data_IF_197044680962
#
_entry.id   IF_197044680962
#
_cell.length_a   1.000
_cell.length_b   1.000
_cell.length_c   1.000
_cell.angle_alpha   90.00
_cell.angle_beta   90.00
_cell.angle_gamma   90.00
#
_symmetry.space_group_name_H-M   'P 1'
#
loop_
_entity.id
_entity.type
_entity.pdbx_description
1 polymer ?
#
# COMPACT_ATOMS: atom_id res chain seq x y z
N UNK A 1 -27.03 -0.29 -5.07
CA UNK A 1 -26.23 -0.91 -4.36
C UNK A 1 -26.66 -0.07 -3.03
N UNK A 2 -26.91 -0.72 -1.75
CA UNK A 2 -27.58 0.16 -0.28
C UNK A 2 -26.87 0.65 0.23
N UNK A 3 -26.57 1.50 1.23
CA UNK A 3 -26.08 2.40 1.94
C UNK A 3 -24.86 1.73 2.63
N UNK A 4 -25.62 0.58 3.23
CA UNK A 4 -24.88 -0.12 4.25
C UNK A 4 -23.83 -0.95 3.63
N UNK A 5 -24.14 -1.31 2.45
CA UNK A 5 -23.38 -2.09 1.48
C UNK A 5 -21.72 -0.86 1.26
N UNK A 6 -21.84 -0.02 0.66
CA UNK A 6 -20.78 1.25 0.67
C UNK A 6 -20.05 1.53 1.68
N UNK A 7 -20.61 1.74 2.83
CA UNK A 7 -20.17 2.16 4.21
C UNK A 7 -18.97 1.19 4.33
N UNK A 8 -19.51 -0.16 4.69
CA UNK A 8 -19.16 -1.43 4.37
C UNK A 8 -17.58 -1.25 3.51
N UNK A 9 -18.49 -1.71 2.40
CA UNK A 9 -16.97 -1.35 1.47
C UNK A 9 -15.77 -0.15 1.22
N UNK A 10 -16.31 0.93 2.09
CA UNK A 10 -15.23 2.05 2.48
C UNK A 10 -14.40 1.37 3.17
N UNK A 11 -14.74 1.10 4.02
CA UNK A 11 -14.23 0.81 5.47
C UNK A 11 -13.24 -0.55 5.22
N UNK A 12 -13.63 -1.47 4.44
CA UNK A 12 -13.35 -2.84 4.00
C UNK A 12 -11.54 -1.93 3.13
N UNK A 13 -12.35 -1.50 2.47
CA UNK A 13 -10.94 -0.80 1.29
C UNK A 13 -10.00 -0.41 2.29
N UNK A 14 -10.04 0.55 3.12
CA UNK A 14 -9.19 1.55 4.02
C UNK A 14 -8.57 0.49 4.86
N UNK A 15 -9.12 -0.57 5.22
CA UNK A 15 -8.62 -1.74 6.16
C UNK A 15 -7.61 -2.41 5.15
N UNK A 16 -7.93 -3.16 3.92
CA UNK A 16 -7.17 -3.79 2.94
C UNK A 16 -5.93 -2.65 2.89
N UNK A 17 -5.72 -1.69 2.30
CA UNK A 17 -4.94 -0.85 2.52
C UNK A 17 -4.06 -0.90 3.03
N UNK A 18 -4.43 -0.06 4.35
CA UNK A 18 -3.77 -0.42 5.36
C UNK A 18 -2.72 -1.39 5.63
N UNK A 19 -3.34 -2.67 5.87
CA UNK A 19 -2.73 -3.95 6.11
C UNK A 19 -1.95 -4.27 4.73
N UNK A 20 -2.01 -4.32 3.27
CA UNK A 20 -0.99 -3.80 2.30
C UNK A 20 0.09 -3.29 2.83
N UNK A 21 -0.13 -2.11 3.17
CA UNK A 21 1.02 -1.09 3.35
C UNK A 21 1.89 -1.62 4.29
N UNK A 22 1.58 -2.28 5.79
CA UNK A 22 2.22 -3.02 6.81
C UNK A 22 2.58 -3.81 6.31
N UNK A 23 2.29 -4.86 5.66
CA UNK A 23 3.12 -6.03 5.01
C UNK A 23 4.21 -6.01 4.20
N UNK A 24 3.69 -5.00 3.39
CA UNK A 24 4.77 -4.32 2.05
C UNK A 24 6.11 -3.59 2.46
N UNK A 25 5.70 -3.08 3.56
CA UNK A 25 6.76 -2.02 4.25
C UNK A 25 7.77 -3.52 5.30
N UNK A 26 6.88 -3.78 6.07
CA UNK A 26 7.54 -5.11 6.82
C UNK A 26 8.31 -5.89 5.96
N UNK A 27 8.14 -6.52 4.51
CA UNK A 27 8.80 -7.48 3.61
C UNK A 27 9.83 -6.89 2.96
N UNK A 28 9.49 -5.42 2.61
CA UNK A 28 10.67 -4.58 2.34
C UNK A 28 12.40 -4.43 3.21
N UNK A 29 11.90 -4.40 4.61
CA UNK A 29 12.37 -4.07 5.65
C UNK A 29 13.58 -5.50 5.94
N UNK A 30 12.63 -6.47 6.02
CA UNK A 30 13.24 -8.53 5.97
C UNK A 30 14.20 -8.36 4.73
N UNK A 31 13.39 -8.32 4.02
CA UNK A 31 14.66 -8.84 2.80
C UNK A 31 16.18 -8.40 2.45
N UNK A 32 16.36 -6.71 2.89
CA UNK A 32 17.31 -6.17 3.56
C UNK A 32 18.25 -5.86 1.97
N UNK A 33 17.32 -5.54 1.15
CA UNK A 33 17.54 -5.63 -0.25
C UNK A 33 17.20 -4.11 -0.93
N UNK A 34 16.76 -3.62 -0.17
CA UNK A 34 16.27 -2.13 -0.86
C UNK A 34 16.73 -0.87 -0.15
N UNK A 35 17.06 0.02 -0.50
CA UNK A 35 17.94 1.51 -0.48
C UNK A 35 16.91 2.07 0.49
N UNK A 36 17.36 3.04 1.59
CA UNK A 36 16.17 3.91 2.57
C UNK A 36 15.83 4.94 1.69
N UNK A 37 15.75 5.09 0.23
CA UNK A 37 15.40 5.66 -1.01
C UNK A 37 13.80 5.37 -1.24
N UNK A 38 14.49 3.71 -1.61
CA UNK A 38 13.34 3.13 -2.15
C UNK A 38 12.60 2.64 -1.36
N UNK A 39 12.23 2.03 0.08
CA UNK A 39 11.83 2.38 1.32
C UNK A 39 10.99 3.52 1.59
N UNK A 40 11.39 4.57 1.48
CA UNK A 40 11.19 5.97 1.36
C UNK A 40 10.04 5.76 0.21
N UNK A 41 10.03 5.67 -1.12
CA UNK A 41 9.19 5.44 -1.97
C UNK A 41 8.35 4.58 -1.99
N UNK A 42 8.35 3.47 -1.52
CA UNK A 42 7.31 2.42 -0.84
C UNK A 42 5.95 3.09 0.28
N UNK A 43 6.71 3.54 0.74
CA UNK A 43 5.80 4.37 1.86
C UNK A 43 4.74 5.41 1.02
N UNK A 44 5.73 5.95 0.04
CA UNK A 44 4.86 7.06 -0.49
C UNK A 44 3.61 7.13 -1.10
N UNK A 45 3.34 5.50 -1.81
CA UNK A 45 2.96 5.17 -2.64
C UNK A 45 1.69 4.97 -1.88
N UNK A 46 1.60 4.72 -0.59
CA UNK A 46 0.35 4.58 0.07
C UNK A 46 -0.21 5.85 0.96
N UNK A 47 0.39 6.80 0.86
CA UNK A 47 0.31 7.88 1.77
C UNK A 47 -0.96 8.41 1.55
N UNK A 48 -1.43 8.59 0.22
CA UNK A 48 -2.41 9.64 -0.43
C UNK A 48 -3.65 8.99 0.08
N UNK A 49 -3.34 7.48 -0.59
CA UNK A 49 -4.60 6.67 -0.28
C UNK A 49 -5.20 6.72 1.28
N UNK A 50 -4.34 5.87 1.87
CA UNK A 50 -4.50 6.21 3.80
C UNK A 50 -4.35 7.46 3.92
N UNK A 51 -4.65 8.66 3.68
CA UNK A 51 -4.97 9.76 4.05
C UNK A 51 -6.29 9.83 3.65
N UNK A 52 -6.65 10.16 2.37
CA UNK A 52 -7.96 10.27 2.03
C UNK A 52 -8.69 9.28 2.15
N UNK A 53 -8.41 7.96 2.42
CA UNK A 53 -9.44 6.85 3.50
C UNK A 53 -9.96 6.86 4.57
N UNK A 54 -8.73 7.87 5.19
CA UNK A 54 -9.00 8.04 6.92
C UNK A 54 -10.01 9.09 6.89
N UNK A 55 -9.78 10.43 5.69
CA UNK A 55 -10.64 11.35 5.39
C UNK A 55 -12.16 10.70 5.12
N UNK A 56 -12.59 9.40 4.06
CA UNK A 56 -13.22 9.46 4.15
C UNK A 56 -14.26 8.48 5.04
N UNK A 57 -13.78 7.45 6.24
CA UNK A 57 -13.65 7.17 7.04
C UNK A 57 -14.63 8.13 8.85
N UNK A 58 -13.99 9.39 8.59
CA UNK A 58 -14.59 10.15 9.14
C UNK A 58 -15.87 11.08 9.02
N UNK A 59 -15.72 11.23 7.24
CA UNK A 59 -16.77 11.52 6.62
C UNK A 59 -17.98 10.81 6.85
N UNK A 60 -17.59 9.49 6.69
CA UNK A 60 -18.91 8.31 7.08
C UNK A 60 -19.77 7.97 8.29
N UNK A 61 -18.70 8.98 8.84
CA UNK A 61 -19.13 8.28 10.51
C UNK A 61 -20.13 10.14 10.88
N UNK A 62 -19.75 11.29 10.41
CA UNK A 62 -20.09 12.42 9.90
C UNK A 62 -21.71 12.28 9.60
N UNK A 63 -21.77 11.74 8.15
CA UNK A 63 -23.18 11.08 7.33
C UNK A 63 -24.04 10.33 8.49
N UNK A 64 -23.40 10.04 9.42
CA UNK A 64 -24.26 8.65 10.23
C UNK A 64 -24.44 9.37 11.46
N UNK A 65 -24.35 10.22 12.16
CA UNK A 65 -24.50 11.38 13.30
C UNK A 65 -25.56 11.77 13.18
N UNK A 66 -26.77 12.12 14.41
CA UNK A 66 -28.00 12.33 14.71
C UNK A 66 -27.94 14.09 14.06
N UNK A 67 -27.40 14.87 13.57
CA UNK A 67 -27.55 15.90 13.02
C UNK A 67 -28.16 16.05 11.55
N UNK A 68 -28.71 17.51 11.38
CA UNK A 68 -29.56 17.86 10.50
C UNK A 68 -29.99 16.42 9.62
N UNK A 69 -31.25 16.00 8.90
CA UNK A 69 -31.27 14.67 8.05
C UNK A 69 -30.51 15.65 6.62
N UNK A 70 -29.72 14.90 6.33
CA UNK A 70 -28.94 15.08 5.08
C UNK A 70 -30.38 14.64 3.60
N UNK A 71 -30.41 15.11 2.72
CA UNK A 71 -30.99 14.82 1.78
C UNK A 71 -30.70 13.19 1.10
N UNK A 72 -31.60 12.65 0.98
CA UNK A 72 -30.82 11.01 0.99
C UNK A 72 -30.32 10.80 -0.05
N UNK A 73 -30.48 11.65 -1.68
CA UNK A 73 -29.56 11.91 -2.78
C UNK A 73 -28.23 12.14 -2.73
N UNK A 74 -28.38 13.19 -1.93
CA UNK A 74 -27.07 13.64 -1.50
C UNK A 74 -25.87 12.64 -0.83
N UNK A 75 -26.66 12.38 0.18
CA UNK A 75 -26.24 11.37 1.08
C UNK A 75 -25.64 9.92 0.18
N UNK A 76 -26.29 9.31 -0.94
CA UNK A 76 -26.21 8.51 -1.95
C UNK A 76 -25.17 8.77 -2.68
N UNK A 77 -25.21 10.09 -3.16
CA UNK A 77 -24.32 10.58 -4.05
C UNK A 77 -22.83 10.54 -3.65
N UNK A 78 -22.59 10.93 -2.21
CA UNK A 78 -21.73 11.04 -1.90
C UNK A 78 -21.17 9.70 -1.16
N UNK A 79 -21.52 9.24 -0.92
CA UNK A 79 -21.21 7.16 0.01
C UNK A 79 -20.72 6.70 -1.52
N UNK A 80 -21.97 7.14 -3.06
CA UNK A 80 -21.10 6.33 -4.14
C UNK A 80 -19.89 6.70 -4.76
N UNK A 81 -19.33 8.08 -4.71
CA UNK A 81 -18.30 8.69 -4.87
C UNK A 81 -17.37 7.96 -4.19
N UNK A 82 -17.53 7.98 -2.80
CA UNK A 82 -16.52 7.31 -1.87
C UNK A 82 -15.99 6.00 -2.53
N UNK A 83 -16.88 5.37 -2.42
CA UNK A 83 -17.50 3.65 -2.48
C UNK A 83 -16.06 3.68 -3.97
N UNK A 84 -16.64 4.20 -5.09
CA UNK A 84 -16.03 4.10 -6.22
C UNK A 84 -14.38 4.47 -5.95
N UNK A 85 -14.23 5.41 -5.13
CA UNK A 85 -12.70 6.01 -5.29
C UNK A 85 -11.91 5.02 -4.45
N UNK A 86 -12.48 4.25 -3.56
CA UNK A 86 -11.62 3.24 -2.03
C UNK A 86 -11.68 2.37 -2.82
N UNK A 87 -12.19 1.21 -3.99
CA UNK A 87 -12.43 0.03 -4.81
C UNK A 87 -11.25 0.70 -5.78
N UNK A 88 -11.55 2.13 -6.46
CA UNK A 88 -10.05 2.10 -7.49
C UNK A 88 -8.99 1.63 -6.84
N UNK A 89 -8.54 2.38 -5.13
CA UNK A 89 -7.46 2.40 -4.03
C UNK A 89 -6.84 0.82 -4.10
N UNK A 90 -8.12 0.48 -3.36
CA UNK A 90 -8.22 -1.49 -3.23
C UNK A 90 -7.51 -1.93 -4.54
N UNK A 91 -7.72 -1.74 -5.91
CA UNK A 91 -7.72 -2.52 -6.74
C UNK A 91 -5.91 -2.17 -7.28
N UNK A 92 -5.75 -0.93 -7.63
CA UNK A 92 -4.26 -0.13 -7.44
C UNK A 92 -3.46 -0.93 -6.34
N UNK A 93 -3.71 -1.08 -5.16
CA UNK A 93 -2.77 -1.58 -4.14
C UNK A 93 -2.36 -3.11 -3.87
N UNK A 94 -3.84 -3.93 -4.96
CA UNK A 94 -3.78 -5.44 -5.23
C UNK A 94 -2.85 -5.22 -6.30
N UNK A 95 -2.79 -4.77 -7.36
CA UNK A 95 -1.34 -4.70 -8.06
C UNK A 95 -0.14 -4.33 -7.48
N UNK A 96 0.40 -2.61 -6.99
CA UNK A 96 1.52 -3.05 -6.41
C UNK A 96 2.06 -4.26 -5.48
N UNK A 97 0.87 -4.63 -4.41
CA UNK A 97 1.69 -6.11 -3.98
C UNK A 97 2.31 -6.92 -4.79
N UNK A 98 1.05 -7.15 -5.92
CA UNK A 98 1.54 -8.11 -6.83
C UNK A 98 3.22 -7.72 -7.63
N UNK A 99 3.13 -6.52 -7.73
CA UNK A 99 4.24 -6.25 -8.70
C UNK A 99 5.51 -5.90 -7.56
N UNK A 100 5.31 -5.97 -5.99
CA UNK A 100 6.18 -5.84 -5.31
C UNK A 100 7.01 -7.00 -4.92
N UNK A 101 5.98 -8.48 -4.80
CA UNK A 101 6.20 -9.77 -4.45
C UNK A 101 7.35 -10.32 -5.62
N UNK A 102 7.00 -9.72 -6.93
CA UNK A 102 7.48 -10.07 -8.06
C UNK A 102 8.78 -9.67 -8.15
N UNK A 103 9.20 -8.39 -7.44
CA UNK A 103 10.65 -7.60 -7.68
C UNK A 103 10.96 -7.85 -6.51
N UNK A 104 10.52 -8.55 -5.09
CA UNK A 104 11.20 -9.31 -4.38
C UNK A 104 11.76 -10.50 -4.73
N UNK A 105 11.28 -11.17 -5.61
CA UNK A 105 11.42 -12.68 -5.98
C UNK A 105 12.81 -12.41 -7.16
N UNK A 106 13.11 -11.47 -7.55
CA UNK A 106 13.75 -11.09 -8.86
C UNK A 106 14.88 -10.58 -7.93
N UNK A 107 14.85 -9.64 -7.54
CA UNK A 107 16.28 -9.64 -6.54
C UNK A 107 17.00 -10.61 -5.98
N UNK A 108 15.81 -11.00 -5.04
CA UNK A 108 16.69 -12.61 -4.31
C UNK A 108 17.19 -13.42 -5.49
N UNK A 109 16.60 -13.70 -6.22
CA UNK A 109 17.30 -14.48 -7.02
C UNK A 109 18.98 -13.65 -7.60
N UNK A 110 18.83 -12.54 -7.92
CA UNK A 110 19.95 -11.83 -8.88
C UNK A 110 21.08 -11.95 -7.50
N UNK A 111 21.02 -11.70 -6.20
CA UNK A 111 21.71 -11.56 -4.92
C UNK A 111 22.52 -13.35 -4.83
N UNK A 112 21.29 -14.52 -5.11
CA UNK A 112 22.36 -15.82 -4.94
C UNK A 112 22.86 -15.87 -6.37
N UNK A 113 22.72 -15.87 -7.08
CA UNK A 113 23.03 -15.99 -8.93
C UNK A 113 24.69 -15.03 -8.55
N UNK A 114 24.21 -13.81 -8.51
CA UNK A 114 25.63 -12.94 -7.84
C UNK A 114 26.73 -13.78 -6.61
N UNK A 115 26.22 -14.41 -5.61
CA UNK A 115 26.96 -14.52 -4.93
C UNK A 115 27.33 -16.33 -5.13
N UNK A 116 26.88 -17.10 -6.21
CA UNK A 116 27.51 -17.68 -6.98
C UNK A 116 28.51 -17.91 -7.76
N UNK A 117 28.36 -16.62 -8.74
CA UNK A 117 29.64 -16.31 -8.90
C UNK A 117 30.76 -15.73 -8.77
N UNK A 118 30.75 -15.35 -7.67
CA UNK A 118 32.14 -14.83 -6.66
C UNK A 118 32.62 -15.93 -6.43
N UNK A 119 31.40 -17.00 -5.81
CA UNK A 119 32.46 -18.67 -5.43
C UNK A 119 33.15 -18.84 -6.52
N UNK A 120 32.61 -19.24 -7.59
CA UNK A 120 33.48 -19.77 -8.81
C UNK A 120 34.40 -19.14 -9.31
N UNK A 121 34.19 -17.43 -9.27
CA UNK A 121 35.61 -17.10 -9.86
C UNK A 121 36.24 -16.69 -8.52
N UNK A 122 36.19 -17.27 -7.53
CA UNK A 122 36.93 -16.83 -6.18
C UNK A 122 37.39 -15.39 -5.79
N UNK A 123 35.81 -14.70 -6.65
CA UNK A 123 36.15 -13.16 -6.22
C UNK A 123 36.21 -12.32 -5.16
N UNK A 124 37.35 -11.78 -4.29
CA UNK A 124 37.17 -11.36 -2.91
C UNK A 124 36.16 -10.97 -3.11
N UNK A 125 35.65 -10.40 -1.84
CA UNK A 125 34.67 -8.35 -1.71
C UNK A 125 35.40 -7.24 -1.67
N UNK A 126 35.61 -6.95 -2.69
CA UNK A 126 36.06 -5.14 -2.57
C UNK A 126 35.74 -4.84 -1.38
N UNK A 127 36.77 -4.48 -0.54
CA UNK A 127 36.63 -3.53 0.65
C UNK A 127 35.73 -2.35 0.66
N UNK A 128 34.73 -2.07 1.03
CA UNK A 128 33.59 -0.87 1.02
C UNK A 128 34.09 -0.20 2.03
N UNK A 129 35.08 0.74 1.11
CA UNK A 129 35.68 2.24 1.76
C UNK A 129 33.89 3.08 2.16
N UNK A 130 34.08 3.42 3.82
CA UNK A 130 33.23 4.36 4.41
C UNK A 130 33.59 5.36 3.28
N UNK A 131 32.11 5.80 2.58
CA UNK A 131 32.29 7.22 2.41
C UNK A 131 31.59 7.99 3.71
N UNK A 132 33.06 9.09 4.02
CA UNK A 132 32.07 9.93 4.91
C UNK A 132 30.87 11.12 4.77
#
# INVERSE_FOLDING_TARGET
MNKGNMMTGIVDACNYINGIQAAVIKKSKDAGMFTDAENSYIVSVFADMTKEGNQYIEKVKELLAPKQPIPEEELLSALTRMYTIMRGYANRIKKFEKDFDSLVLKRSKRLTDIEEVKKIFKIKPVPVTPVN
#
